data_IF_910762161383
#
_entry.id   IF_910762161383
#
_cell.length_a   1.000
_cell.length_b   1.000
_cell.length_c   1.000
_cell.angle_alpha   90.00
_cell.angle_beta   90.00
_cell.angle_gamma   90.00
#
_symmetry.space_group_name_H-M   'P 1'
#
loop_
_entity.id
_entity.type
_entity.pdbx_description
1 polymer ?
#
# COMPACT_ATOMS: atom_id res chain seq x y z
N UNK A 1 20.16 -2.20 -19.18
CA UNK A 1 20.63 -3.69 -18.32
C UNK A 1 18.63 -3.95 -17.49
N UNK A 2 18.54 -5.14 -17.81
CA UNK A 2 16.90 -6.10 -18.19
C UNK A 2 16.91 -6.46 -16.70
N UNK A 3 16.34 -5.05 -15.95
CA UNK A 3 15.63 -5.36 -14.42
C UNK A 3 14.36 -6.44 -14.71
N UNK A 4 14.42 -7.32 -14.57
CA UNK A 4 13.51 -8.21 -14.78
C UNK A 4 12.67 -7.69 -13.39
N UNK A 5 12.03 -6.87 -13.44
CA UNK A 5 11.14 -7.23 -12.24
C UNK A 5 10.12 -8.00 -11.90
N UNK A 6 10.13 -8.55 -10.62
CA UNK A 6 9.00 -9.72 -10.13
C UNK A 6 7.94 -9.28 -9.92
N UNK A 7 6.87 -9.22 -10.99
CA UNK A 7 5.69 -9.02 -10.62
C UNK A 7 5.05 -10.22 -10.46
N UNK A 8 4.62 -9.93 -9.13
CA UNK A 8 3.01 -10.60 -8.28
C UNK A 8 2.25 -9.01 -8.16
N UNK A 9 1.16 -9.54 -8.57
CA UNK A 9 -0.02 -8.47 -8.28
C UNK A 9 -0.23 -8.34 -7.11
N UNK A 10 -0.32 -7.34 -6.20
CA UNK A 10 -0.80 -7.15 -4.63
C UNK A 10 -2.54 -7.80 -5.21
N UNK A 11 -2.56 -8.70 -3.96
CA UNK A 11 -4.11 -9.17 -3.56
C UNK A 11 -5.09 -8.46 -2.77
N UNK A 12 -5.84 -7.69 -3.71
CA UNK A 12 -6.41 -6.69 -3.53
C UNK A 12 -7.77 -7.31 -2.66
N UNK A 13 -7.83 -7.10 -1.69
CA UNK A 13 -9.09 -7.76 -0.41
C UNK A 13 -10.25 -6.60 -0.47
N UNK A 14 -11.10 -7.03 -0.42
CA UNK A 14 -12.59 -6.24 -0.24
C UNK A 14 -12.31 -5.68 1.33
N UNK A 15 -12.30 -4.36 1.65
CA UNK A 15 -11.89 -4.10 3.19
C UNK A 15 -13.42 -2.78 3.46
N UNK A 16 -13.93 -3.13 4.74
CA UNK A 16 -14.90 -2.68 5.52
C UNK A 16 -14.37 -1.89 6.81
N UNK A 17 -14.86 -0.70 6.59
CA UNK A 17 -14.65 -0.35 7.91
C UNK A 17 -15.50 -0.26 9.33
N UNK A 18 -15.10 -1.01 10.57
CA UNK A 18 -16.07 -1.27 11.62
C UNK A 18 -17.02 -0.07 12.13
N UNK A 19 -18.66 -0.49 11.86
CA UNK A 19 -19.13 0.54 12.53
C UNK A 19 -19.39 1.51 13.44
N UNK A 20 -18.52 0.79 14.14
CA UNK A 20 -18.39 1.84 15.69
C UNK A 20 -16.71 2.78 15.41
N UNK A 21 -16.04 2.61 14.09
CA UNK A 21 -15.44 3.77 13.89
C UNK A 21 -15.72 4.85 14.15
N UNK A 22 -15.51 5.83 14.34
CA UNK A 22 -15.52 6.95 14.48
C UNK A 22 -14.97 7.31 12.39
N UNK A 23 -14.76 6.82 11.85
CA UNK A 23 -14.16 7.09 10.48
C UNK A 23 -15.00 6.16 9.63
N UNK A 24 -15.62 5.69 10.15
CA UNK A 24 -17.23 4.74 9.29
C UNK A 24 -18.08 5.70 9.08
N UNK A 25 -18.17 7.11 9.13
CA UNK A 25 -18.84 7.91 8.69
C UNK A 25 -18.26 9.56 7.68
N UNK A 26 -18.37 8.52 6.68
CA UNK A 26 -17.68 10.05 5.79
C UNK A 26 -17.36 11.34 6.18
N UNK A 27 -17.11 12.19 7.76
CA UNK A 27 -17.10 13.58 7.46
C UNK A 27 -16.21 14.08 7.25
N UNK A 28 -15.89 13.99 6.12
CA UNK A 28 -14.82 15.14 5.39
C UNK A 28 -14.77 16.68 5.38
N UNK A 29 -14.13 17.46 6.46
CA UNK A 29 -14.14 18.87 6.19
C UNK A 29 -13.64 19.18 5.48
N UNK A 30 -12.39 19.16 4.80
CA UNK A 30 -11.49 19.51 4.12
C UNK A 30 -11.37 19.34 2.56
N UNK A 31 -12.03 19.57 1.59
CA UNK A 31 -11.77 19.64 0.20
C UNK A 31 -10.31 20.15 -0.67
N UNK A 32 -9.02 20.42 0.13
CA UNK A 32 -8.16 21.38 -0.51
C UNK A 32 -7.17 20.18 -1.18
N UNK A 33 -6.99 18.92 -0.86
CA UNK A 33 -5.70 18.49 -1.40
C UNK A 33 -6.29 17.19 -1.75
N UNK A 34 -5.76 16.83 -2.93
CA UNK A 34 -6.20 15.66 -3.80
C UNK A 34 -4.95 14.61 -3.97
N UNK A 35 -3.91 14.41 -2.80
CA UNK A 35 -2.90 13.63 -2.11
C UNK A 35 -3.94 12.19 -2.02
N UNK A 36 -3.12 11.03 -2.17
CA UNK A 36 -3.32 9.99 -1.47
C UNK A 36 -3.44 9.66 0.14
N UNK A 37 -4.28 9.20 0.63
CA UNK A 37 -4.30 9.64 1.72
C UNK A 37 -4.32 7.61 2.15
N UNK A 38 -3.84 7.65 3.54
CA UNK A 38 -3.48 6.27 4.16
C UNK A 38 -4.85 6.45 5.16
N UNK A 39 -5.09 5.31 5.45
CA UNK A 39 -6.12 4.75 6.62
C UNK A 39 -5.72 3.85 7.37
N UNK A 40 -4.88 3.73 8.40
CA UNK A 40 -4.54 2.62 9.57
C UNK A 40 -5.51 2.87 10.61
N UNK A 41 -5.25 1.19 10.69
CA UNK A 41 -5.82 0.14 11.64
C UNK A 41 -5.37 -0.30 12.94
N UNK A 42 -6.00 -0.12 13.73
CA UNK A 42 -5.04 -0.85 14.69
C UNK A 42 -5.52 -2.44 14.60
N UNK A 43 -6.76 -2.65 14.56
CA UNK A 43 -7.48 -4.02 14.59
C UNK A 43 -7.70 -4.72 13.08
N UNK A 44 -7.50 -5.95 12.85
CA UNK A 44 -8.30 -6.40 11.34
C UNK A 44 -8.60 -7.19 11.54
N UNK A 45 -10.12 -7.90 11.41
CA UNK A 45 -10.48 -9.01 11.44
C UNK A 45 -11.13 -9.57 9.91
N UNK A 46 -10.62 -10.75 9.86
CA UNK A 46 -11.53 -11.80 8.73
C UNK A 46 -12.41 -12.52 8.61
N UNK A 47 -13.59 -12.07 7.73
CA UNK A 47 -14.26 -12.89 7.88
C UNK A 47 -14.44 -14.16 6.99
N UNK A 48 -14.31 -15.52 7.38
CA UNK A 48 -14.44 -16.76 6.84
C UNK A 48 -15.48 -17.01 5.42
N UNK A 49 -16.43 -16.13 5.70
CA UNK A 49 -17.84 -16.49 5.16
C UNK A 49 -17.76 -15.29 3.85
N UNK A 50 -17.36 -14.56 4.31
CA UNK A 50 -17.81 -12.94 3.29
C UNK A 50 -16.37 -12.77 2.16
N UNK A 51 -15.42 -13.30 2.85
CA UNK A 51 -14.41 -12.85 1.80
C UNK A 51 -13.71 -11.07 2.28
N UNK A 52 -14.57 -10.61 3.52
CA UNK A 52 -14.55 -8.68 4.20
C UNK A 52 -13.36 -8.91 5.05
N UNK A 53 -12.32 -7.71 4.66
CA UNK A 53 -11.69 -7.70 5.58
C UNK A 53 -12.30 -6.50 6.77
N UNK A 54 -12.24 -6.54 7.94
CA UNK A 54 -13.00 -5.20 8.96
C UNK A 54 -12.16 -4.57 9.44
N UNK A 55 -12.17 -3.23 9.55
CA UNK A 55 -11.07 -2.60 10.12
C UNK A 55 -11.59 -1.58 11.60
N UNK A 56 -10.85 -2.31 12.75
CA UNK A 56 -11.11 -1.70 13.84
C UNK A 56 -10.15 -0.64 14.13
N UNK A 57 -10.43 0.25 15.13
CA UNK A 57 -9.93 1.65 15.05
C UNK A 57 -8.84 2.22 14.44
N UNK A 58 -9.92 3.14 13.81
CA UNK A 58 -8.81 3.55 12.45
C UNK A 58 -8.20 4.90 12.76
N UNK A 59 -7.37 5.39 12.10
CA UNK A 59 -6.75 6.38 11.89
C UNK A 59 -6.75 6.87 10.91
N UNK A 60 -7.32 7.77 10.11
CA UNK A 60 -7.19 8.52 9.01
C UNK A 60 -5.67 9.69 8.94
N UNK A 61 -4.86 9.01 8.37
CA UNK A 61 -3.46 9.79 8.27
C UNK A 61 -3.92 11.11 7.24
N UNK A 62 -2.76 12.47 7.90
CA UNK A 62 -3.01 13.38 7.20
C UNK A 62 -2.86 13.21 5.35
N UNK A 63 -3.41 14.35 4.62
CA UNK A 63 -3.38 14.47 3.37
C UNK A 63 -2.02 15.10 3.08
N UNK A 64 -0.83 14.44 3.07
CA UNK A 64 0.59 14.74 2.80
C UNK A 64 1.12 14.29 1.39
N UNK A 65 1.66 15.09 0.52
CA UNK A 65 2.21 14.21 -0.93
C UNK A 65 3.22 13.21 -0.49
N UNK A 66 3.33 12.34 -1.24
CA UNK A 66 4.54 11.48 -0.46
C UNK A 66 4.35 10.48 0.13
N UNK A 67 3.36 10.59 1.28
CA UNK A 67 3.31 10.23 2.61
C UNK A 67 3.28 8.86 2.59
N UNK A 68 1.94 7.97 1.86
CA UNK A 68 1.87 6.85 1.93
C UNK A 68 3.10 6.54 0.97
N UNK A 69 3.74 6.76 -0.03
CA UNK A 69 5.14 5.98 -0.12
C UNK A 69 5.95 6.08 0.57
N UNK A 70 6.51 7.34 1.38
CA UNK A 70 7.23 7.39 2.43
C UNK A 70 6.79 6.58 3.81
N UNK A 71 6.38 6.35 3.86
CA UNK A 71 5.90 5.34 5.36
C UNK A 71 6.18 4.03 4.73
N UNK A 72 5.41 3.68 3.40
CA UNK A 72 5.96 2.03 3.09
C UNK A 72 7.44 1.71 3.11
N UNK A 73 8.06 2.72 2.29
CA UNK A 73 9.33 2.24 2.56
C UNK A 73 10.07 2.79 3.63
N UNK A 74 9.59 3.50 4.54
CA UNK A 74 10.48 2.98 6.32
C UNK A 74 10.25 1.84 6.90
N UNK A 75 9.01 0.72 6.92
CA UNK A 75 8.50 0.41 7.28
C UNK A 75 8.98 -0.96 6.41
N UNK A 76 9.29 -0.96 5.26
CA UNK A 76 9.59 -2.17 4.44
C UNK A 76 11.12 -2.39 4.41
N UNK A 77 11.36 -3.91 4.87
CA UNK A 77 12.99 -4.38 4.84
C UNK A 77 13.34 -4.47 3.12
N UNK A 78 12.83 -4.53 2.18
CA UNK A 78 13.40 -4.31 0.92
C UNK A 78 12.27 -3.25 0.18
N UNK A 79 13.20 -2.41 -0.70
CA UNK A 79 12.44 -1.51 -1.85
C UNK A 79 13.28 -1.72 -3.19
N UNK A 80 12.77 -1.40 -3.88
CA UNK A 80 12.67 -1.55 -5.38
C UNK A 80 12.28 -0.31 -6.24
N UNK A 81 12.78 0.58 -6.64
CA UNK A 81 12.35 2.05 -7.10
C UNK A 81 12.08 1.68 -9.11
N UNK A 82 10.84 1.97 -9.07
CA UNK A 82 10.23 2.09 -10.27
C UNK A 82 11.00 3.17 -11.27
N UNK A 83 10.72 3.01 -12.68
CA UNK A 83 11.67 4.00 -13.22
C UNK A 83 10.30 4.30 -14.58
N UNK A 84 10.23 5.22 -14.94
CA UNK A 84 9.90 5.58 -16.55
C UNK A 84 10.53 4.70 -17.48
N UNK A 85 9.67 4.48 -19.22
CA UNK A 85 10.19 3.74 -20.13
C UNK A 85 11.49 4.63 -20.47
N UNK A 86 11.80 5.42 -20.40
CA UNK A 86 13.07 6.12 -20.83
C UNK A 86 14.10 5.84 -19.35
N UNK A 87 13.78 4.98 -18.35
CA UNK A 87 14.90 5.07 -17.15
C UNK A 87 15.49 6.13 -16.73
N UNK A 88 14.81 7.76 -17.01
CA UNK A 88 14.88 8.90 -16.16
C UNK A 88 14.28 9.15 -14.67
N UNK A 89 13.10 9.12 -14.70
CA UNK A 89 12.50 9.45 -13.66
C UNK A 89 12.17 8.48 -12.77
N UNK A 90 12.13 8.44 -11.55
CA UNK A 90 11.31 7.66 -10.42
C UNK A 90 10.24 7.69 -10.42
N UNK A 91 8.83 7.16 -10.68
CA UNK A 91 7.85 6.97 -11.19
C UNK A 91 7.02 6.16 -9.69
N UNK A 92 7.71 5.53 -9.25
CA UNK A 92 7.07 4.68 -8.04
C UNK A 92 8.05 3.80 -6.91
N UNK A 93 7.35 2.62 -6.32
CA UNK A 93 8.19 1.74 -5.62
C UNK A 93 7.76 0.71 -5.20
N UNK A 94 8.48 -0.20 -5.58
CA UNK A 94 7.61 -1.58 -4.66
C UNK A 94 8.61 -2.25 -3.35
N UNK A 95 7.89 -1.97 -2.55
CA UNK A 95 7.85 -2.45 -1.11
C UNK A 95 7.44 -3.87 -0.97
N UNK A 96 8.46 -4.40 -0.03
CA UNK A 96 8.25 -5.85 0.06
C UNK A 96 9.37 -6.14 1.19
N UNK A 97 8.93 -8.08 1.22
CA UNK A 97 9.98 -8.77 1.97
C UNK A 97 11.51 -8.51 0.88
N UNK A 98 11.37 -8.47 -0.35
CA UNK A 98 12.33 -8.58 -1.62
C UNK A 98 12.35 -10.30 -2.21
N UNK A 99 13.19 -10.55 -2.99
CA UNK A 99 12.91 -11.71 -3.79
C UNK A 99 14.22 -12.96 -3.07
N UNK A 100 13.95 -14.08 -3.91
CA UNK A 100 15.13 -14.84 -3.82
C UNK A 100 16.01 -14.86 -5.45
N UNK A 101 17.23 -14.88 -4.74
CA UNK A 101 18.14 -14.29 -6.25
C UNK A 101 18.29 -15.07 -6.77
N UNK A 102 18.08 -16.52 -6.60
CA UNK A 102 18.46 -18.17 -7.61
C UNK A 102 17.08 -18.07 -8.58
N UNK A 103 16.23 -17.95 -7.68
CA UNK A 103 14.69 -18.12 -8.51
C UNK A 103 13.94 -16.40 -9.29
N UNK A 104 14.85 -15.81 -8.69
CA UNK A 104 14.15 -14.85 -8.92
C UNK A 104 13.03 -14.23 -8.85
N UNK A 105 11.88 -14.96 -7.90
CA UNK A 105 10.71 -14.94 -7.50
C UNK A 105 10.69 -13.97 -6.16
N UNK A 106 9.84 -13.80 -6.08
CA UNK A 106 8.97 -12.12 -4.56
C UNK A 106 9.25 -13.53 -3.43
N UNK A 107 9.68 -13.35 -2.04
CA UNK A 107 9.41 -13.87 -1.05
C UNK A 107 8.11 -13.94 -0.43
N UNK A 108 7.70 -12.51 -0.47
CA UNK A 108 6.23 -12.49 -0.09
C UNK A 108 5.34 -11.79 -0.67
N UNK A 109 4.81 -12.59 -1.90
CA UNK A 109 3.60 -11.88 -2.88
C UNK A 109 2.68 -11.60 -2.51
N UNK A 110 1.83 -12.35 -1.64
CA UNK A 110 1.11 -11.37 -1.13
C UNK A 110 0.81 -9.58 -0.49
N UNK A 111 1.90 -9.50 0.41
CA UNK A 111 2.68 -8.41 0.98
C UNK A 111 3.59 -7.75 -0.07
N UNK A 112 3.66 -8.05 -1.21
CA UNK A 112 4.38 -6.59 -2.00
C UNK A 112 3.43 -5.63 -2.36
N UNK A 113 3.73 -4.48 -2.47
CA UNK A 113 3.08 -2.90 -2.67
C UNK A 113 3.69 -2.12 -3.06
N UNK A 114 3.00 -2.33 -4.51
CA UNK A 114 3.69 -1.35 -5.99
C UNK A 114 2.82 0.29 -5.31
N UNK A 115 3.21 1.06 -5.45
CA UNK A 115 3.01 2.54 -5.17
C UNK A 115 3.36 4.07 -6.22
N UNK A 116 3.08 4.18 -6.81
CA UNK A 116 3.28 5.34 -7.69
C UNK A 116 3.09 6.65 -6.99
N UNK A 117 4.31 7.40 -7.27
CA UNK A 117 4.44 8.69 -6.53
C UNK A 117 3.65 9.91 -7.47
N UNK A 118 3.12 10.56 -6.35
CA UNK A 118 2.16 11.82 -6.68
C UNK A 118 2.67 13.07 -7.07
#
# INVERSE_FOLDING_TARGET
ANHSSCHYATKMRRVQIDGDSVNSIGLEEEQHCNYRRLLVAYGVHLSQTRQIVSLRHTTLMPSIRGLPALIAMIFSPTIELRLDEEGKMKTGVLCGLGFNPVTNTSLYPDHDIDIGFD
#
